data_IF_327928393751
#
_entry.id   IF_327928393751
#
_cell.length_a   1.000
_cell.length_b   1.000
_cell.length_c   1.000
_cell.angle_alpha   90.00
_cell.angle_beta   90.00
_cell.angle_gamma   90.00
#
_symmetry.space_group_name_H-M   'P 1'
#
loop_
_entity.id
_entity.type
_entity.pdbx_description
1 polymer ?
#
# COMPACT_ATOMS: atom_id res chain seq x y z
N UNK A 1 -13.32 -48.30 -41.71
CA UNK A 1 -12.06 -48.07 -41.58
C UNK A 1 -11.54 -48.78 -40.58
N UNK A 2 -10.82 -49.56 -39.52
CA UNK A 2 -10.28 -49.69 -38.28
C UNK A 2 -8.86 -48.92 -37.84
N UNK A 3 -9.46 -47.94 -37.23
CA UNK A 3 -7.83 -47.37 -36.93
C UNK A 3 -7.10 -47.64 -35.68
N UNK A 4 -6.23 -48.33 -36.50
CA UNK A 4 -4.86 -49.01 -35.65
C UNK A 4 -4.41 -48.00 -34.31
N UNK A 5 -4.32 -48.54 -33.22
CA UNK A 5 -4.12 -47.61 -31.79
C UNK A 5 -2.49 -47.50 -32.14
N UNK A 6 -1.54 -46.53 -31.76
CA UNK A 6 -0.02 -46.95 -31.61
C UNK A 6 0.33 -47.15 -30.19
N UNK A 7 1.25 -47.60 -29.82
CA UNK A 7 1.99 -47.14 -28.33
C UNK A 7 2.86 -46.37 -28.65
N UNK A 8 2.61 -45.44 -27.51
CA UNK A 8 3.44 -43.83 -27.60
C UNK A 8 4.85 -43.79 -27.01
N UNK A 9 4.92 -45.68 -26.31
CA UNK A 9 6.97 -45.88 -26.21
C UNK A 9 7.39 -46.34 -27.41
N UNK A 10 7.15 -47.35 -27.81
CA UNK A 10 7.66 -47.77 -28.92
C UNK A 10 7.22 -48.26 -30.46
N UNK A 11 6.06 -46.87 -30.31
CA UNK A 11 5.22 -46.65 -31.79
C UNK A 11 5.00 -47.68 -32.76
N UNK A 12 4.86 -49.07 -31.99
CA UNK A 12 4.13 -50.36 -32.77
C UNK A 12 2.89 -50.22 -32.62
N UNK A 13 2.29 -50.66 -33.46
CA UNK A 13 0.74 -50.77 -33.38
C UNK A 13 -0.03 -51.76 -32.20
N UNK A 14 -0.68 -51.50 -31.64
CA UNK A 14 -1.23 -52.34 -30.55
C UNK A 14 -2.35 -53.20 -31.16
N UNK A 15 -2.12 -54.12 -31.77
CA UNK A 15 -2.82 -55.13 -32.16
C UNK A 15 -4.58 -55.29 -31.44
N UNK A 16 -5.81 -55.48 -31.98
CA UNK A 16 -7.61 -55.28 -31.34
C UNK A 16 -7.07 -57.04 -30.97
N UNK A 17 -7.90 -56.25 -29.95
CA UNK A 17 -7.87 -57.95 -28.36
C UNK A 17 -6.35 -57.98 -27.58
N UNK A 18 -5.58 -56.86 -28.08
CA UNK A 18 -3.95 -57.18 -26.90
C UNK A 18 -4.39 -56.37 -25.94
N UNK A 19 -3.99 -56.75 -24.69
CA UNK A 19 -4.04 -55.52 -23.51
C UNK A 19 -3.49 -54.20 -23.73
N UNK A 20 -3.91 -52.90 -23.07
CA UNK A 20 -3.65 -51.94 -23.13
C UNK A 20 -3.79 -50.89 -22.21
N UNK A 21 -2.96 -49.79 -22.01
CA UNK A 21 -2.99 -49.17 -20.30
C UNK A 21 -2.70 -47.89 -21.14
N UNK A 22 -4.10 -47.21 -20.34
CA UNK A 22 -3.87 -46.00 -21.09
C UNK A 22 -3.52 -44.99 -19.40
N UNK A 23 -2.89 -43.97 -19.85
CA UNK A 23 -2.50 -43.38 -18.71
C UNK A 23 -3.47 -42.38 -18.41
N UNK A 24 -3.94 -42.03 -17.23
CA UNK A 24 -4.91 -40.79 -16.95
C UNK A 24 -4.64 -39.39 -16.33
N UNK A 25 -3.04 -39.49 -16.91
CA UNK A 25 -2.54 -38.19 -16.83
C UNK A 25 -3.11 -37.07 -18.14
N UNK A 26 -2.38 -36.04 -18.12
CA UNK A 26 -2.97 -35.38 -18.99
C UNK A 26 -2.61 -35.56 -20.72
N UNK A 27 -1.02 -36.71 -20.46
CA UNK A 27 -0.87 -36.84 -21.96
C UNK A 27 -1.51 -37.66 -22.69
N UNK A 28 -2.52 -38.58 -21.90
CA UNK A 28 -3.65 -39.56 -22.57
C UNK A 28 -2.56 -40.64 -22.92
N UNK A 29 -1.52 -40.96 -22.74
CA UNK A 29 -0.48 -41.78 -23.70
C UNK A 29 -1.24 -43.25 -23.82
N UNK A 30 -1.22 -44.04 -24.88
CA UNK A 30 -1.76 -45.20 -24.81
C UNK A 30 -0.57 -46.29 -25.00
N UNK A 31 -0.06 -47.32 -23.93
CA UNK A 31 1.46 -48.24 -24.40
C UNK A 31 0.51 -49.59 -23.64
N UNK A 32 1.84 -50.40 -24.89
CA UNK A 32 1.87 -52.06 -24.56
C UNK A 32 2.03 -51.86 -22.90
N UNK A 33 1.05 -52.77 -22.12
CA UNK A 33 1.62 -53.20 -20.65
C UNK A 33 3.09 -53.95 -20.97
N UNK A 34 4.19 -54.26 -21.70
CA UNK A 34 5.82 -54.34 -21.42
C UNK A 34 6.34 -53.24 -21.38
N UNK A 35 5.90 -52.14 -22.40
CA UNK A 35 6.22 -50.73 -22.44
C UNK A 35 6.26 -49.76 -21.25
N UNK A 36 5.31 -49.84 -20.61
CA UNK A 36 4.91 -49.46 -19.44
C UNK A 36 6.33 -49.69 -18.36
N UNK A 37 6.97 -50.89 -17.98
CA UNK A 37 8.38 -51.15 -17.56
C UNK A 37 7.66 -51.48 -16.02
N UNK A 38 7.03 -50.59 -15.68
CA UNK A 38 6.73 -50.29 -14.08
C UNK A 38 5.54 -50.89 -13.31
N UNK A 39 4.73 -51.60 -14.32
CA UNK A 39 3.26 -52.49 -14.15
C UNK A 39 3.33 -53.95 -14.27
N UNK A 40 3.67 -54.87 -13.41
CA UNK A 40 3.70 -56.34 -14.13
C UNK A 40 2.27 -57.14 -14.24
N UNK A 41 2.00 -57.62 -14.52
CA UNK A 41 0.46 -58.67 -15.13
C UNK A 41 -0.82 -58.23 -13.80
N UNK A 42 0.09 -58.35 -13.07
CA UNK A 42 -0.77 -58.47 -11.75
C UNK A 42 -1.09 -57.20 -11.23
N UNK A 43 -0.59 -56.16 -11.52
CA UNK A 43 -1.35 -54.93 -11.40
C UNK A 43 -1.59 -54.36 -12.57
N UNK A 44 -2.05 -55.16 -13.67
CA UNK A 44 -3.03 -54.54 -14.85
C UNK A 44 -4.14 -55.31 -14.87
N UNK A 45 -3.74 -56.95 -14.19
CA UNK A 45 -5.41 -57.45 -13.87
C UNK A 45 -6.16 -56.77 -12.24
N UNK A 46 -5.18 -56.16 -11.51
CA UNK A 46 -6.19 -55.42 -10.51
C UNK A 46 -7.20 -53.95 -10.91
N UNK A 47 -5.71 -53.57 -11.93
CA UNK A 47 -7.09 -52.18 -12.88
C UNK A 47 -7.75 -52.55 -13.41
N UNK A 48 -7.67 -53.81 -13.90
CA UNK A 48 -9.05 -54.40 -14.95
C UNK A 48 -10.18 -54.30 -14.14
N UNK A 49 -10.21 -55.43 -12.63
CA UNK A 49 -11.17 -55.44 -11.87
C UNK A 49 -11.38 -54.43 -11.06
N UNK A 50 -10.85 -53.30 -10.57
CA UNK A 50 -11.03 -52.40 -9.78
C UNK A 50 -10.81 -51.33 -10.94
N UNK A 51 -11.98 -50.58 -11.16
CA UNK A 51 -12.84 -49.22 -12.38
C UNK A 51 -11.99 -48.02 -10.79
N UNK A 52 -11.53 -48.08 -9.93
CA UNK A 52 -11.08 -47.11 -8.97
C UNK A 52 -9.53 -46.57 -8.99
N UNK A 53 -8.65 -48.01 -9.76
CA UNK A 53 -7.49 -47.69 -9.88
C UNK A 53 -6.99 -47.24 -11.18
N UNK A 54 -6.05 -46.00 -11.37
CA UNK A 54 -5.76 -45.46 -12.27
C UNK A 54 -4.25 -45.41 -12.74
N UNK A 55 -3.57 -45.88 -13.46
CA UNK A 55 -2.84 -45.59 -14.26
C UNK A 55 -1.81 -44.27 -14.68
N UNK A 56 -1.09 -43.56 -13.81
CA UNK A 56 -0.09 -42.70 -14.44
C UNK A 56 1.01 -42.95 -14.99
N UNK A 57 1.65 -42.33 -16.47
CA UNK A 57 2.85 -42.88 -16.80
C UNK A 57 4.15 -42.11 -15.71
N UNK A 58 5.53 -42.74 -16.12
CA UNK A 58 6.55 -42.12 -15.23
C UNK A 58 6.33 -40.85 -15.70
N UNK A 59 6.56 -40.01 -16.64
CA UNK A 59 6.38 -38.41 -17.43
C UNK A 59 5.30 -37.56 -15.99
N UNK A 60 4.18 -38.43 -16.14
CA UNK A 60 3.28 -37.44 -15.73
C UNK A 60 3.23 -37.51 -14.01
N UNK A 61 3.22 -38.57 -13.28
CA UNK A 61 3.82 -38.75 -12.07
C UNK A 61 5.13 -37.69 -11.95
N UNK A 62 6.34 -37.81 -12.60
CA UNK A 62 7.24 -36.96 -12.61
C UNK A 62 7.03 -35.22 -12.90
N UNK A 63 6.00 -35.08 -13.94
CA UNK A 63 5.59 -33.66 -13.71
C UNK A 63 4.59 -33.14 -12.49
N UNK A 64 3.82 -34.09 -11.75
CA UNK A 64 2.95 -33.73 -10.85
C UNK A 64 3.73 -33.29 -9.47
N UNK A 65 5.02 -34.41 -9.60
CA UNK A 65 6.25 -34.14 -8.39
C UNK A 65 6.35 -32.83 -8.65
N UNK A 66 6.90 -32.24 -10.06
CA UNK A 66 8.04 -31.15 -10.48
C UNK A 66 6.79 -30.09 -9.42
N UNK A 67 5.46 -30.32 -10.16
CA UNK A 67 4.48 -29.37 -10.03
C UNK A 67 4.58 -29.07 -8.26
N UNK A 68 4.02 -29.90 -7.40
CA UNK A 68 3.68 -29.84 -6.02
C UNK A 68 5.20 -29.12 -5.61
N UNK A 69 6.40 -29.61 -5.89
CA UNK A 69 7.55 -28.53 -5.66
C UNK A 69 7.29 -27.43 -5.83
N UNK A 70 6.92 -26.98 -7.56
CA UNK A 70 7.16 -25.73 -7.52
C UNK A 70 5.73 -24.61 -6.58
N UNK A 71 4.37 -25.34 -7.04
CA UNK A 71 3.64 -25.17 -5.77
C UNK A 71 4.11 -24.47 -4.08
N UNK A 72 5.26 -25.38 -3.60
CA UNK A 72 5.33 -25.58 -2.32
C UNK A 72 6.00 -24.35 -2.57
N UNK A 73 7.25 -24.42 -3.41
CA UNK A 73 8.43 -22.75 -3.24
C UNK A 73 7.41 -21.46 -3.35
N UNK A 74 6.03 -21.17 -4.20
CA UNK A 74 5.37 -20.15 -4.34
C UNK A 74 4.88 -20.30 -3.24
N UNK A 75 4.19 -20.74 -2.30
CA UNK A 75 3.44 -20.68 -1.14
C UNK A 75 4.57 -20.02 -0.39
N UNK A 76 5.80 -20.65 -0.16
CA UNK A 76 6.72 -20.11 0.85
C UNK A 76 7.06 -18.86 0.49
N UNK A 77 7.54 -18.09 -0.61
CA UNK A 77 7.29 -16.83 -1.56
C UNK A 77 6.87 -16.00 -0.81
N UNK A 78 5.35 -16.33 -1.09
CA UNK A 78 3.87 -15.71 -0.97
C UNK A 78 4.19 -15.66 0.57
N UNK A 79 4.41 -16.64 1.69
CA UNK A 79 4.00 -16.37 3.13
C UNK A 79 5.82 -15.26 3.40
N UNK A 80 6.59 -15.35 3.32
CA UNK A 80 7.83 -14.39 3.33
C UNK A 80 7.38 -12.59 3.01
N UNK A 81 7.03 -13.06 1.51
CA UNK A 81 6.13 -11.64 1.11
C UNK A 81 5.23 -10.87 1.74
N UNK A 82 4.23 -11.63 2.42
CA UNK A 82 3.28 -11.23 2.96
C UNK A 82 4.07 -10.63 4.54
N UNK A 83 5.05 -11.78 5.20
CA UNK A 83 5.41 -11.14 6.35
C UNK A 83 6.03 -9.98 6.41
N UNK A 84 6.55 -9.76 5.25
CA UNK A 84 7.70 -8.75 4.74
C UNK A 84 7.09 -7.21 4.48
N UNK A 85 5.87 -7.60 4.11
CA UNK A 85 4.83 -6.43 4.19
C UNK A 85 3.94 -5.78 5.55
N UNK A 86 3.61 -6.96 6.15
CA UNK A 86 3.39 -6.43 7.50
C UNK A 86 4.30 -5.93 8.39
N UNK A 87 5.77 -6.13 8.55
CA UNK A 87 6.78 -5.62 9.13
C UNK A 87 7.15 -4.21 8.41
N UNK A 88 6.97 -4.26 7.32
CA UNK A 88 7.10 -2.66 6.23
C UNK A 88 6.13 -1.73 6.96
N UNK A 89 4.98 -2.28 6.74
CA UNK A 89 3.84 -1.49 7.43
C UNK A 89 4.20 -0.97 8.76
N UNK A 90 4.32 -1.99 9.89
CA UNK A 90 4.53 -1.71 11.41
C UNK A 90 5.32 -0.69 11.25
N UNK A 91 6.89 -0.05 10.56
CA UNK A 91 8.12 0.18 10.72
C UNK A 91 7.52 1.78 9.92
N UNK A 92 7.01 1.35 8.67
CA UNK A 92 6.65 2.90 8.50
C UNK A 92 5.15 3.83 9.80
N UNK A 93 4.78 2.62 9.76
CA UNK A 93 3.55 3.35 11.01
C UNK A 93 4.13 3.89 12.18
N UNK A 94 5.36 3.38 12.99
CA UNK A 94 6.21 4.02 14.19
C UNK A 94 6.84 5.52 13.79
N UNK A 95 7.88 5.13 12.31
CA UNK A 95 8.49 5.96 11.91
C UNK A 95 7.58 7.47 11.81
N UNK A 96 6.29 7.38 11.30
CA UNK A 96 5.10 8.57 11.38
C UNK A 96 4.66 8.74 12.40
N UNK A 97 4.62 7.91 13.37
CA UNK A 97 4.29 8.55 14.97
C UNK A 97 5.53 9.12 15.76
N UNK A 98 6.41 8.49 15.08
CA UNK A 98 7.40 9.42 15.96
C UNK A 98 7.60 10.97 15.40
N UNK A 99 7.79 10.92 14.01
CA UNK A 99 7.94 12.47 13.11
C UNK A 99 6.82 13.25 13.72
N UNK A 100 5.20 12.86 13.77
CA UNK A 100 4.28 13.38 14.22
C UNK A 100 4.28 13.77 15.58
N UNK A 101 4.86 13.27 16.94
CA UNK A 101 5.17 13.56 17.80
C UNK A 101 6.17 14.33 18.13
N UNK A 102 7.14 14.55 17.54
CA UNK A 102 8.45 15.83 17.42
C UNK A 102 8.08 16.66 16.46
N UNK A 103 6.83 16.83 15.56
CA UNK A 103 6.37 17.92 15.06
C UNK A 103 5.93 18.54 16.27
N UNK A 104 4.67 17.80 16.48
CA UNK A 104 3.58 18.37 17.80
C UNK A 104 4.28 19.40 18.94
N UNK A 105 5.38 18.09 19.67
CA UNK A 105 6.37 18.95 20.96
C UNK A 105 7.10 20.14 19.98
N UNK A 106 7.51 20.03 18.94
CA UNK A 106 8.39 21.34 18.21
C UNK A 106 7.12 22.62 17.91
N UNK A 107 5.93 22.18 17.96
CA UNK A 107 4.77 23.51 17.60
C UNK A 107 4.16 23.81 18.77
N UNK A 108 4.03 22.91 20.17
CA UNK A 108 3.88 23.53 21.09
C UNK A 108 4.36 24.02 21.74
N UNK A 109 5.92 23.88 21.81
CA UNK A 109 7.10 24.88 22.17
C UNK A 109 7.12 26.43 21.60
N UNK A 110 6.91 26.45 20.25
CA UNK A 110 6.84 27.34 19.14
C UNK A 110 5.47 28.41 19.71
N UNK A 111 4.61 28.04 20.19
CA UNK A 111 3.33 28.44 20.98
C UNK A 111 3.47 28.66 22.03
N UNK A 112 4.16 28.04 22.87
CA UNK A 112 4.97 28.99 24.33
C UNK A 112 5.76 30.31 24.01
N UNK A 113 6.36 30.14 23.19
CA UNK A 113 7.33 31.31 23.52
C UNK A 113 6.71 32.25 22.38
N UNK A 114 5.40 31.86 21.53
CA UNK A 114 4.82 32.71 20.88
C UNK A 114 3.99 34.04 22.07
N UNK A 115 3.29 32.94 23.08
CA UNK A 115 2.46 33.66 23.80
C UNK A 115 3.81 34.57 25.09
N UNK A 116 4.48 34.13 25.06
CA UNK A 116 5.73 35.01 26.12
C UNK A 116 5.97 36.14 25.44
N UNK A 117 6.21 35.98 24.25
CA UNK A 117 6.46 37.23 23.34
C UNK A 117 5.67 38.03 23.64
N UNK A 118 3.99 37.58 22.99
CA UNK A 118 3.14 38.50 23.24
C UNK A 118 2.55 39.31 24.25
N UNK A 119 2.73 37.97 25.82
CA UNK A 119 2.45 38.89 26.75
C UNK A 119 3.69 39.88 27.54
N UNK A 120 5.11 40.11 26.88
CA UNK A 120 6.10 40.40 27.01
C UNK A 120 5.50 42.01 26.35
N UNK A 121 4.75 41.68 25.17
CA UNK A 121 4.96 42.98 24.17
C UNK A 121 3.75 43.87 25.02
N UNK A 122 2.70 43.42 25.51
CA UNK A 122 1.38 43.68 25.86
C UNK A 122 1.26 44.62 27.46
N UNK A 123 2.89 43.85 28.12
CA UNK A 123 2.99 44.46 29.23
C UNK A 123 3.78 45.81 28.87
N UNK A 124 5.06 45.88 28.25
CA UNK A 124 5.70 47.55 27.41
C UNK A 124 4.88 48.13 27.13
N UNK A 125 3.71 48.18 26.36
CA UNK A 125 2.84 48.62 26.02
C UNK A 125 1.56 49.41 27.13
N UNK A 126 1.19 48.88 28.06
CA UNK A 126 0.47 49.19 29.90
C UNK A 126 1.45 49.94 29.94
N UNK A 127 2.79 49.92 29.96
CA UNK A 127 3.85 50.39 30.90
C UNK A 127 4.11 51.80 30.15
N UNK A 128 4.02 51.94 29.33
CA UNK A 128 3.70 53.06 28.36
C UNK A 128 2.81 53.87 28.36
N UNK A 129 1.44 52.93 28.27
CA UNK A 129 -0.15 54.31 28.93
C UNK A 129 0.55 55.00 30.03
N UNK A 130 0.53 54.07 30.73
CA UNK A 130 0.32 54.95 32.25
C UNK A 130 1.86 55.18 32.69
N UNK A 131 2.88 55.64 31.55
CA UNK A 131 3.60 56.83 31.93
C UNK A 131 3.24 57.73 31.53
N UNK A 132 2.59 58.07 29.55
CA UNK A 132 1.63 58.55 29.36
C UNK A 132 0.21 59.60 29.93
N UNK A 133 0.37 58.86 30.90
CA UNK A 133 -1.23 59.41 31.60
C UNK A 133 -0.52 60.15 32.89
N UNK A 134 0.05 59.76 33.83
CA UNK A 134 0.91 60.57 35.01
C UNK A 134 1.29 61.92 34.30
N UNK A 135 2.12 62.03 32.47
CA UNK A 135 2.25 63.33 32.66
C UNK A 135 1.84 64.42 31.82
N UNK A 136 0.64 63.60 31.35
CA UNK A 136 -0.65 64.75 30.80
C UNK A 136 -1.22 65.35 31.80
N UNK A 137 -0.83 64.94 33.17
CA UNK A 137 -1.93 65.44 34.00
C UNK A 137 -1.23 66.96 35.03
N UNK A 138 0.41 67.26 34.05
CA UNK A 138 0.56 68.64 34.69
C UNK A 138 0.74 69.84 33.87
N UNK A 139 0.12 69.99 32.78
CA UNK A 139 0.54 70.79 32.50
C UNK A 139 -1.16 71.31 31.74
N UNK A 140 -2.06 71.87 32.94
CA UNK A 140 -3.47 71.99 32.45
C UNK A 140 -3.19 73.87 32.71
N UNK A 141 -3.01 74.24 32.25
CA UNK A 141 -3.58 75.50 32.23
C UNK A 141 -4.75 75.97 31.95
N UNK A 142 -5.62 76.80 32.65
CA UNK A 142 -6.80 77.07 32.53
C UNK A 142 -6.88 78.11 31.37
N UNK A 143 -7.80 77.51 30.30
CA UNK A 143 -8.05 78.67 29.12
C UNK A 143 -9.71 78.05 29.12
N UNK A 144 -10.49 79.32 29.68
CA UNK A 144 -11.90 79.67 29.34
C UNK A 144 -12.47 79.20 27.76
N UNK A 145 -13.97 79.15 27.84
CA UNK A 145 -15.04 78.94 27.17
C UNK A 145 -15.01 79.35 25.33
N UNK A 146 -15.70 79.32 24.81
CA UNK A 146 -17.09 79.46 23.91
C UNK A 146 -16.93 78.89 23.08
N UNK A 147 -18.79 78.18 22.81
CA UNK A 147 -19.23 78.45 21.42
C UNK A 147 -19.00 77.22 20.43
N UNK A 148 -20.03 76.21 19.79
CA UNK A 148 -20.22 75.74 19.25
C UNK A 148 -20.27 76.25 17.49
N UNK A 149 -20.46 75.74 16.32
CA UNK A 149 -21.40 74.39 16.52
C UNK A 149 -21.39 73.51 15.45
N UNK A 150 -22.67 72.73 15.73
CA UNK A 150 -23.10 71.49 14.43
C UNK A 150 -22.35 71.34 13.34
N UNK A 151 -22.59 69.79 13.18
CA UNK A 151 -22.28 69.45 12.03
C UNK A 151 -22.39 67.74 11.78
N UNK A 152 -23.70 67.54 11.40
CA UNK A 152 -24.39 66.58 10.65
C UNK A 152 -23.63 65.71 9.61
N UNK A 153 -23.25 64.51 9.85
CA UNK A 153 -23.13 63.82 8.73
C UNK A 153 -23.41 62.08 9.36
N UNK A 154 -24.40 61.78 9.15
CA UNK A 154 -24.72 60.42 8.61
C UNK A 154 -23.92 59.06 8.54
N UNK A 155 -24.72 58.04 9.47
CA UNK A 155 -24.72 56.94 9.56
C UNK A 155 -24.50 56.05 7.98
N UNK A 156 -23.44 55.40 7.79
CA UNK A 156 -23.64 54.48 6.46
C UNK A 156 -23.16 52.97 7.73
N UNK A 157 -23.67 52.11 7.58
CA UNK A 157 -24.08 50.86 7.74
C UNK A 157 -24.11 49.86 6.56
N UNK A 158 -22.43 49.23 6.30
CA UNK A 158 -22.87 48.22 5.22
C UNK A 158 -22.48 46.95 6.53
N UNK A 159 -23.72 46.27 6.42
CA UNK A 159 -23.85 44.58 6.08
C UNK A 159 -22.98 44.24 5.28
N UNK A 160 -22.08 43.19 5.41
CA UNK A 160 -21.41 42.55 4.72
C UNK A 160 -21.89 41.13 5.18
N UNK A 161 -22.71 40.78 4.35
CA UNK A 161 -23.25 39.05 4.66
C UNK A 161 -21.82 38.01 4.89
N UNK A 162 -21.81 37.08 5.35
CA UNK A 162 -21.33 35.97 5.44
C UNK A 162 -21.44 35.26 4.45
N UNK A 163 -20.68 34.99 4.17
CA UNK A 163 -20.70 33.61 3.08
C UNK A 163 -20.18 32.07 3.64
N UNK A 164 -20.54 31.27 3.78
CA UNK A 164 -20.19 29.98 3.91
C UNK A 164 -19.79 29.05 2.62
N UNK A 165 -18.70 28.54 2.24
CA UNK A 165 -18.73 27.86 1.38
C UNK A 165 -18.11 27.55 0.23
N UNK A 166 -15.91 27.70 0.18
CA UNK A 166 -15.96 26.39 -0.72
C UNK A 166 -14.52 26.21 -0.32
N UNK A 167 -14.46 24.54 0.01
CA UNK A 167 -13.58 23.55 0.01
C UNK A 167 -12.37 23.51 -1.32
N UNK A 168 -11.38 24.56 -1.47
CA UNK A 168 -10.90 24.80 -2.89
C UNK A 168 -9.25 24.12 -1.94
N UNK A 169 -9.42 22.24 -2.30
CA UNK A 169 -7.60 21.67 -3.18
C UNK A 169 -6.59 22.57 -2.93
N UNK A 170 -6.00 21.88 -1.70
CA UNK A 170 -4.84 22.11 -1.45
C UNK A 170 -3.71 20.65 -1.50
N UNK A 171 -4.16 19.97 -3.15
CA UNK A 171 -3.34 18.96 -3.72
C UNK A 171 -2.71 18.95 -4.82
N UNK A 172 -1.09 20.23 -4.82
CA UNK A 172 -0.20 20.62 -5.46
C UNK A 172 0.82 20.65 -4.61
N UNK A 173 1.73 19.71 -4.40
CA UNK A 173 2.89 19.67 -4.38
C UNK A 173 3.64 18.29 -3.58
N UNK A 174 2.95 17.38 -3.15
CA UNK A 174 4.08 15.91 -2.85
C UNK A 174 4.54 15.21 -3.73
N UNK A 175 4.33 15.18 -5.45
CA UNK A 175 4.48 14.26 -6.18
C UNK A 175 6.31 14.40 -6.91
N UNK A 176 6.97 15.10 -6.32
CA UNK A 176 8.51 15.56 -6.55
C UNK A 176 9.32 14.97 -5.73
N UNK A 177 9.16 14.13 -4.50
CA UNK A 177 10.18 13.97 -3.30
C UNK A 177 10.56 12.32 -3.54
N UNK A 178 10.05 11.75 -4.56
CA UNK A 178 9.60 10.16 -4.83
C UNK A 178 10.40 9.56 -6.11
N UNK A 179 11.23 11.02 -7.14
CA UNK A 179 11.51 10.26 -8.06
C UNK A 179 13.35 9.94 -7.65
N UNK A 180 13.89 10.76 -7.28
CA UNK A 180 15.32 10.53 -7.00
C UNK A 180 15.89 9.31 -6.38
N UNK A 181 15.32 8.47 -6.29
CA UNK A 181 15.84 7.10 -5.24
C UNK A 181 16.38 5.99 -6.41
N UNK A 182 16.13 6.02 -7.56
CA UNK A 182 16.53 5.07 -8.27
C UNK A 182 18.14 5.61 -9.38
N UNK A 183 19.05 5.82 -8.68
CA UNK A 183 20.61 5.46 -8.95
C UNK A 183 20.49 4.07 -9.65
N UNK A 184 19.92 3.63 -11.21
CA UNK A 184 20.63 2.51 -11.90
C UNK A 184 21.97 2.57 -11.83
N UNK A 185 22.28 1.00 -11.34
CA UNK A 185 23.41 0.13 -11.23
C UNK A 185 23.46 0.18 -12.84
N UNK A 186 23.80 0.77 -13.46
CA UNK A 186 24.46 -0.01 -15.17
C UNK A 186 25.44 -0.73 -14.15
N UNK A 187 25.80 -2.02 -14.99
CA UNK A 187 26.54 -3.00 -15.25
C UNK A 187 27.53 -2.26 -15.84
N UNK A 188 28.70 -2.98 -15.63
CA UNK A 188 30.38 -2.54 -16.69
C UNK A 188 31.28 -3.45 -16.49
N UNK A 189 31.10 -4.53 -17.59
CA UNK A 189 31.98 -5.33 -17.58
C UNK A 189 32.84 -6.42 -16.39
#
# INVERSE_FOLDING_TARGET
>A
MSTSVQCSVCSAAIKEGNEKIYCFGPCGKIMHPKCCGEINIDGIKAMQTNRGLKYFCHDCRKSQCDYNNVLGICNSILTKVNETEKMMKKEITEQIREYTKTANEANEKGFVLLKDYIMSENKKLEDKLSAKTNTSGRNRKEETSLSGPSGNTRSQSKQKTAKAGETGSVTQNYAEVLINGRKVATHNR
#
